data_IF_171261187298
#
_entry.id   IF_171261187298
#
_cell.length_a   1.000
_cell.length_b   1.000
_cell.length_c   1.000
_cell.angle_alpha   90.00
_cell.angle_beta   90.00
_cell.angle_gamma   90.00
#
_symmetry.space_group_name_H-M   'P 1'
#
loop_
_entity.id
_entity.type
_entity.pdbx_description
1 polymer ?
#
# COMPACT_ATOMS: atom_id res chain seq x y z
N UNK A 1 -10.90 -8.17 11.61
CA UNK A 1 -9.32 -7.84 11.43
C UNK A 1 -9.29 -7.61 10.00
N UNK A 2 -8.52 -5.97 9.27
CA UNK A 2 -8.06 -5.93 8.04
C UNK A 2 -7.20 -6.46 7.17
N UNK A 3 -6.93 -7.11 6.15
CA UNK A 3 -6.27 -7.95 5.17
C UNK A 3 -5.51 -6.96 4.98
N UNK A 4 -5.56 -6.02 4.98
CA UNK A 4 -3.93 -5.05 4.55
C UNK A 4 -4.32 -3.29 5.27
N UNK A 5 -3.80 -2.63 5.27
CA UNK A 5 -3.83 -1.05 5.47
C UNK A 5 -2.91 -0.11 4.64
N UNK A 6 -3.31 1.00 4.09
CA UNK A 6 -2.37 2.01 3.67
C UNK A 6 -2.47 3.54 4.12
N UNK A 7 -1.71 3.88 5.16
CA UNK A 7 -1.34 5.20 5.22
C UNK A 7 -0.64 5.80 4.62
N UNK A 8 -1.03 7.07 4.39
CA UNK A 8 -0.38 8.34 3.44
C UNK A 8 0.00 9.12 4.74
N UNK A 9 1.12 9.69 4.79
CA UNK A 9 1.73 10.94 5.81
C UNK A 9 2.32 12.16 4.55
N UNK A 10 1.53 13.08 4.56
CA UNK A 10 2.66 14.12 4.06
C UNK A 10 3.82 14.54 4.83
N UNK A 11 5.40 14.36 4.18
CA UNK A 11 6.57 14.59 4.99
C UNK A 11 6.60 16.11 4.51
N UNK A 12 6.53 16.35 3.13
CA UNK A 12 6.94 17.84 3.16
C UNK A 12 5.94 18.64 2.24
N UNK A 13 5.80 19.56 1.71
CA UNK A 13 4.88 20.32 0.49
C UNK A 13 5.10 19.16 -0.62
N UNK A 14 5.66 18.36 -1.12
CA UNK A 14 6.26 17.86 -2.31
C UNK A 14 6.14 16.14 -1.77
N UNK A 15 6.70 15.73 -0.79
CA UNK A 15 7.14 14.31 -0.39
C UNK A 15 5.78 13.94 0.39
N UNK A 16 5.30 12.60 -0.30
CA UNK A 16 4.79 12.04 0.73
C UNK A 16 4.87 10.29 1.36
N UNK A 17 4.84 10.01 2.70
CA UNK A 17 5.59 8.82 2.87
C UNK A 17 3.81 7.74 3.15
N UNK A 18 4.58 6.60 2.49
CA UNK A 18 3.66 5.59 2.57
C UNK A 18 3.64 4.24 3.70
N UNK A 19 2.60 4.05 4.89
CA UNK A 19 3.18 3.10 5.17
C UNK A 19 2.21 1.69 4.66
N UNK A 20 2.38 0.43 4.80
CA UNK A 20 1.39 -0.87 4.35
C UNK A 20 1.97 -1.74 5.56
N UNK A 21 0.92 -1.99 6.10
CA UNK A 21 0.50 -3.13 7.00
C UNK A 21 -0.36 -4.49 5.63
N UNK A 22 0.63 -5.31 5.87
CA UNK A 22 -0.12 -6.74 4.47
C UNK A 22 0.20 -7.84 5.54
N UNK A 23 -0.31 -8.68 5.92
CA UNK A 23 -0.52 -9.89 6.53
C UNK A 23 0.60 -9.20 7.79
N UNK A 24 1.54 -9.95 8.30
CA UNK A 24 2.08 -9.34 9.95
C UNK A 24 3.23 -8.37 9.70
N UNK A 25 3.50 -8.16 8.45
CA UNK A 25 4.62 -7.19 7.82
C UNK A 25 4.16 -5.43 7.81
N UNK A 26 4.69 -4.78 8.20
CA UNK A 26 5.09 -3.33 8.33
C UNK A 26 6.00 -2.86 7.17
N UNK A 27 5.43 -2.35 5.94
CA UNK A 27 6.50 -1.84 4.96
C UNK A 27 6.07 0.25 5.05
N UNK A 28 7.42 0.69 5.28
CA UNK A 28 7.41 2.14 5.13
C UNK A 28 8.13 2.26 3.95
N UNK A 29 7.69 3.29 3.08
CA UNK A 29 8.49 3.63 2.04
C UNK A 29 8.60 5.33 1.41
N UNK A 30 9.34 5.88 2.25
CA UNK A 30 9.95 7.37 2.56
C UNK A 30 10.62 8.51 1.33
N UNK A 31 11.53 6.78 0.66
CA UNK A 31 11.75 7.34 -0.78
C UNK A 31 12.12 6.47 -1.67
N UNK A 32 12.63 6.49 -3.02
CA UNK A 32 12.71 5.55 -4.05
C UNK A 32 13.53 4.60 -4.31
N UNK A 33 14.69 4.76 -3.31
CA UNK A 33 15.70 3.86 -3.38
C UNK A 33 15.62 2.92 -1.86
N UNK A 34 15.38 2.94 -0.68
CA UNK A 34 15.12 2.61 0.52
C UNK A 34 13.58 2.26 0.84
N UNK A 35 13.59 0.81 1.25
CA UNK A 35 12.43 0.40 2.36
C UNK A 35 12.58 0.09 3.23
N UNK A 36 11.60 0.43 4.52
CA UNK A 36 11.82 -0.73 5.92
C UNK A 36 11.05 -0.96 6.22
N UNK A 37 11.58 -2.49 6.23
CA UNK A 37 10.32 -3.75 6.70
C UNK A 37 10.73 -4.25 7.80
N UNK A 38 9.33 -4.18 8.75
CA UNK A 38 9.63 -4.62 10.39
C UNK A 38 10.60 -3.88 10.74
N UNK A 39 10.77 -2.60 10.42
CA UNK A 39 11.97 -1.91 11.46
C UNK A 39 13.27 -1.85 10.40
N UNK A 40 13.76 -3.08 9.60
CA UNK A 40 14.89 -2.79 8.84
C UNK A 40 15.04 -1.94 7.23
N UNK A 41 16.00 -1.13 7.03
CA UNK A 41 16.37 -0.89 6.09
C UNK A 41 16.68 -1.36 5.50
N UNK A 42 16.22 -2.06 3.91
CA UNK A 42 17.10 -2.37 2.79
C UNK A 42 16.73 -1.45 1.53
N UNK A 43 17.85 -1.67 0.82
CA UNK A 43 17.73 -0.83 -0.47
C UNK A 43 16.98 -1.67 -1.56
N UNK A 44 16.46 -1.03 -2.58
CA UNK A 44 15.72 -1.45 -3.35
C UNK A 44 16.29 -1.52 -4.52
N UNK A 45 17.66 -1.36 -4.97
CA UNK A 45 18.28 -2.13 -5.71
C UNK A 45 17.96 -3.27 -6.52
N UNK A 46 17.45 -4.13 -5.70
CA UNK A 46 17.18 -5.81 -5.99
C UNK A 46 15.52 -5.88 -5.97
N UNK A 47 15.03 -6.49 -6.46
CA UNK A 47 13.53 -7.21 -6.08
C UNK A 47 13.47 -8.25 -4.62
N UNK A 48 12.93 -7.52 -3.74
CA UNK A 48 12.66 -8.46 -2.36
C UNK A 48 10.92 -8.45 -2.10
N UNK A 49 10.99 -9.82 -1.65
CA UNK A 49 10.23 -11.12 -1.55
C UNK A 49 9.87 -11.68 -0.26
N UNK A 50 8.97 -11.53 0.09
CA UNK A 50 8.69 -11.53 1.62
C UNK A 50 7.70 -12.53 1.79
N UNK A 51 7.88 -13.82 2.02
CA UNK A 51 7.34 -15.15 2.16
C UNK A 51 6.74 -15.22 4.17
N UNK A 52 5.70 -15.98 3.77
CA UNK A 52 4.68 -16.69 4.95
C UNK A 52 4.96 -17.57 5.31
N UNK A 53 5.21 -18.51 5.65
CA UNK A 53 5.19 -19.81 5.31
C UNK A 53 5.55 -19.59 3.73
N UNK A 54 4.67 -21.05 2.97
CA UNK A 54 4.77 -21.28 1.75
C UNK A 54 4.48 -20.17 0.62
N UNK A 55 3.75 -19.54 1.58
CA UNK A 55 2.71 -18.62 0.79
C UNK A 55 3.83 -17.00 0.61
N UNK A 56 4.10 -16.62 -0.42
CA UNK A 56 4.92 -15.31 -0.49
C UNK A 56 3.44 -14.25 -0.64
N UNK A 57 3.79 -13.39 0.42
CA UNK A 57 2.68 -12.58 0.53
C UNK A 57 2.79 -11.33 -0.38
N UNK A 58 4.16 -10.69 -0.35
CA UNK A 58 4.22 -9.91 -1.42
C UNK A 58 5.78 -9.40 -1.64
N UNK A 59 5.67 -8.80 -2.94
CA UNK A 59 7.20 -8.23 -3.67
C UNK A 59 7.05 -6.93 -3.38
N UNK A 60 8.53 -6.08 -3.56
CA UNK A 60 8.52 -4.84 -3.53
C UNK A 60 10.11 -4.92 -4.75
N UNK A 61 9.77 -3.57 -5.25
CA UNK A 61 10.71 -3.58 -6.14
C UNK A 61 10.90 -2.32 -6.95
N UNK A 62 12.15 -1.91 -7.31
CA UNK A 62 12.07 -0.57 -7.95
C UNK A 62 11.84 -0.85 -9.61
N UNK A 63 10.41 -0.20 -10.34
CA UNK A 63 10.86 -0.71 -11.69
C UNK A 63 11.53 0.40 -12.39
N UNK A 64 11.87 1.75 -11.97
CA UNK A 64 12.78 2.76 -12.80
C UNK A 64 12.93 3.66 -11.84
N UNK A 65 13.53 4.88 -12.30
CA UNK A 65 14.42 5.90 -11.40
C UNK A 65 13.20 6.75 -10.25
N UNK A 66 11.88 6.89 -10.82
CA UNK A 66 10.35 7.21 -10.15
C UNK A 66 9.80 6.34 -9.94
N UNK A 67 9.42 5.05 -9.82
CA UNK A 67 8.76 4.09 -9.69
C UNK A 67 8.94 3.25 -8.79
N UNK A 68 8.24 2.95 -7.23
CA UNK A 68 8.48 1.64 -6.88
C UNK A 68 6.87 1.09 -7.01
N UNK A 69 6.99 -0.25 -7.18
CA UNK A 69 5.59 -1.63 -6.80
C UNK A 69 5.62 -2.13 -5.48
N UNK A 70 4.85 -2.19 -4.69
CA UNK A 70 4.29 -3.46 -4.01
C UNK A 70 3.63 -4.01 -4.47
N UNK A 71 3.84 -5.16 -5.02
CA UNK A 71 2.32 -6.30 -5.16
C UNK A 71 2.23 -7.63 -4.79
N UNK A 72 0.90 -7.94 -4.08
CA UNK A 72 0.40 -8.94 -3.54
C UNK A 72 -0.64 -9.57 -4.26
N UNK A 73 -0.13 -10.74 -4.75
CA UNK A 73 -1.66 -11.57 -5.26
C UNK A 73 -2.47 -12.01 -4.08
N UNK A 74 -2.10 -12.50 -3.24
CA UNK A 74 -2.32 -13.58 -1.54
C UNK A 74 -3.65 -12.34 -1.32
N UNK A 75 -3.29 -10.82 -1.37
CA UNK A 75 -4.04 -10.11 -0.45
C UNK A 75 -4.52 -8.92 -1.80
N UNK A 76 -4.11 -9.64 -3.17
CA UNK A 76 -5.04 -8.91 -4.15
C UNK A 76 -4.68 -7.46 -4.27
N UNK A 77 -3.97 -6.91 -3.96
CA UNK A 77 -3.55 -5.35 -3.72
C UNK A 77 -1.93 -5.34 -4.77
N UNK A 78 -2.04 -4.04 -5.36
CA UNK A 78 -1.23 -3.32 -5.80
C UNK A 78 -0.38 -2.50 -5.49
N UNK A 79 0.23 -1.63 -5.50
CA UNK A 79 1.02 -0.37 -4.84
C UNK A 79 2.13 0.30 -5.90
N UNK A 80 1.77 1.58 -6.61
CA UNK A 80 2.79 2.09 -7.37
C UNK A 80 3.18 3.71 -6.18
N UNK A 81 4.42 3.59 -6.07
CA UNK A 81 4.61 4.67 -4.87
C UNK A 81 5.74 5.51 -6.20
N UNK A 82 5.58 7.42 -6.22
CA UNK A 82 6.53 7.56 -7.14
C UNK A 82 7.15 8.83 -6.28
N UNK A 83 7.04 8.98 -4.72
CA UNK A 83 7.66 9.81 -3.53
C UNK A 83 6.78 10.80 -3.44
N UNK A 84 5.79 11.58 -4.67
CA UNK A 84 5.32 12.34 -4.49
C UNK A 84 3.90 11.88 -4.21
N UNK A 85 3.05 10.68 -4.78
CA UNK A 85 1.65 10.65 -5.03
C UNK A 85 1.99 8.62 -4.99
N UNK A 86 0.98 8.37 -4.34
CA UNK A 86 0.98 6.70 -4.27
C UNK A 86 -0.38 6.42 -5.23
N UNK A 87 -0.36 5.03 -5.37
CA UNK A 87 -1.45 5.10 -6.38
C UNK A 87 -1.99 3.29 -6.25
N UNK A 88 -3.35 2.96 -5.32
CA UNK A 88 -3.24 1.69 -4.54
C UNK A 88 -4.42 1.11 -5.80
N UNK A 89 -4.13 0.17 -5.90
CA UNK A 89 -5.02 -0.69 -6.86
C UNK A 89 -5.20 -2.80 -6.38
N UNK A 90 -7.12 -2.55 -5.62
CA UNK A 90 -7.55 -3.77 -5.16
C UNK A 90 -8.12 -4.47 -6.24
N UNK A 91 -8.05 -5.99 -5.38
CA UNK A 91 -8.91 -6.65 -6.18
C UNK A 91 -10.54 -6.77 -6.16
N UNK A 92 -11.44 -7.16 -6.66
CA UNK A 92 -12.51 -6.91 -7.17
C UNK A 92 -13.56 -7.52 -5.90
N UNK A 93 -12.96 -8.28 -5.09
CA UNK A 93 -13.78 -9.04 -4.15
C UNK A 93 -13.28 -8.19 -2.67
N UNK A 94 -12.62 -6.76 -2.87
CA UNK A 94 -12.97 -5.41 -1.96
C UNK A 94 -13.97 -4.99 -1.95
N UNK A 95 -15.07 -5.02 -3.07
CA UNK A 95 -16.36 -4.28 -2.78
C UNK A 95 -16.88 -3.76 -1.84
N UNK A 96 -17.09 -2.52 -1.60
CA UNK A 96 -17.87 -2.55 -0.56
C UNK A 96 -17.66 -3.19 0.90
N UNK A 97 -16.16 -3.44 1.05
CA UNK A 97 -15.78 -3.83 1.90
C UNK A 97 -14.55 -2.75 2.76
N UNK A 98 -14.40 -1.36 1.75
CA UNK A 98 -13.26 -0.71 2.15
C UNK A 98 -13.58 0.79 2.74
N UNK A 99 -12.88 1.11 3.74
CA UNK A 99 -12.97 2.22 4.39
C UNK A 99 -11.84 3.40 4.36
N UNK A 100 -12.20 4.42 4.36
CA UNK A 100 -11.16 5.52 4.47
C UNK A 100 -11.55 6.56 3.35
N UNK A 101 -10.17 7.30 3.36
CA UNK A 101 -10.16 8.55 2.42
C UNK A 101 -10.59 7.98 0.93
N UNK A 102 -10.30 7.05 0.36
CA UNK A 102 -11.02 6.61 -1.08
C UNK A 102 -12.22 6.10 -1.26
N UNK A 103 -12.77 6.17 -0.23
CA UNK A 103 -14.46 5.75 -0.24
C UNK A 103 -14.63 4.46 0.44
N UNK A 104 -15.60 3.66 -0.10
CA UNK A 104 -16.42 2.15 0.10
C UNK A 104 -15.91 1.12 -1.16
N UNK A 105 -16.11 1.24 -2.46
CA UNK A 105 -15.62 0.86 -3.26
C UNK A 105 -17.29 -0.23 -3.46
N UNK A 106 -18.28 0.63 -3.63
CA UNK A 106 -19.57 -0.13 -3.84
C UNK A 106 -20.21 0.11 -5.12
N UNK A 107 -19.42 1.60 -5.85
CA UNK A 107 -19.62 2.04 -7.28
C UNK A 107 -20.52 2.99 -7.23
N UNK A 108 -20.43 3.41 -5.98
CA UNK A 108 -21.77 4.43 -6.05
C UNK A 108 -20.81 5.86 -5.43
N UNK A 109 -20.55 6.75 -6.60
CA UNK A 109 -19.12 7.92 -6.64
C UNK A 109 -19.82 8.67 -5.33
N UNK A 110 -21.18 9.18 -5.00
CA UNK A 110 -22.01 9.97 -4.97
C UNK A 110 -21.93 9.79 -2.90
N UNK A 111 -21.44 8.43 -2.61
CA UNK A 111 -21.45 8.47 -1.02
C UNK A 111 -19.86 8.27 -0.60
N UNK A 112 -18.53 8.35 -1.57
CA UNK A 112 -17.21 8.08 -1.40
C UNK A 112 -16.90 8.71 0.34
N UNK A 113 -17.61 10.24 -0.16
CA UNK A 113 -17.31 11.49 0.94
C UNK A 113 -18.02 11.18 2.33
N UNK A 114 -18.37 9.98 2.64
CA UNK A 114 -18.99 9.74 3.80
C UNK A 114 -17.64 9.90 5.42
N UNK A 115 -17.88 10.77 6.02
CA UNK A 115 -16.75 10.70 6.93
C UNK A 115 -16.96 9.53 8.20
N UNK A 116 -15.90 9.39 8.96
CA UNK A 116 -15.98 8.01 10.04
C UNK A 116 -17.00 7.44 10.74
N UNK A 117 -18.55 8.44 10.54
CA UNK A 117 -19.70 7.82 11.11
C UNK A 117 -20.14 6.39 10.89
N UNK A 118 -19.73 5.99 9.89
CA UNK A 118 -20.43 4.42 9.33
C UNK A 118 -18.65 4.00 9.54
N UNK A 119 -18.64 3.23 10.71
CA UNK A 119 -17.16 2.33 11.29
C UNK A 119 -16.64 0.86 10.07
N UNK A 120 -15.38 1.33 9.45
CA UNK A 120 -14.42 0.08 10.30
C UNK A 120 -13.99 0.20 11.49
#
# INVERSE_FOLDING_TARGET
KPRFVVLGKKISNDKLGVKILAGEHKVELNDLNNVIIDGKSQSLSDKLIFPEGDTKVFKIYKHDENNVFLLSKSLGLAIRYTGHYTTVTIGSRFRAQQCGLCGNFDGCRKNDFTGPATTC
#
